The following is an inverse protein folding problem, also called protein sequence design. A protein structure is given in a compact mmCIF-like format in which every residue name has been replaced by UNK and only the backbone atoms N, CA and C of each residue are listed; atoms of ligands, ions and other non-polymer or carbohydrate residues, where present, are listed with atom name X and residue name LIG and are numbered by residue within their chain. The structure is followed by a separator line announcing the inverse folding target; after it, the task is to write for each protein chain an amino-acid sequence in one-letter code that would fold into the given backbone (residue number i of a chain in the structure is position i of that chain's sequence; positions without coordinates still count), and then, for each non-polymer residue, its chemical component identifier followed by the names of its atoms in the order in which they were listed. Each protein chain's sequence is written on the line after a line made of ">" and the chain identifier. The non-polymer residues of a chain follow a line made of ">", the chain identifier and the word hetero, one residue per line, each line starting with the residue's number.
data_IF_410349865656
#
_entry.id   IF_410349865656
#
_cell.length_a   1.000
_cell.length_b   1.000
_cell.length_c   1.000
_cell.angle_alpha   90.00
_cell.angle_beta   90.00
_cell.angle_gamma   90.00
#
_symmetry.space_group_name_H-M   'P 1'
#
loop_
_entity.id
_entity.type
_entity.pdbx_description
1 polymer ?
#
# COMPACT_ATOMS: atom_id res chain seq x y z
N UNK A 1 6.83 17.85 -17.97
CA UNK A 1 6.96 16.82 -18.17
C UNK A 1 6.12 15.51 -18.21
N UNK A 2 6.27 14.55 -19.14
CA UNK A 2 5.30 13.92 -19.70
C UNK A 2 4.35 12.76 -18.98
N UNK A 3 3.37 12.50 -19.38
CA UNK A 3 2.52 11.52 -18.53
C UNK A 3 3.20 10.05 -19.81
N UNK A 4 4.44 9.55 -19.69
CA UNK A 4 4.74 8.83 -20.71
C UNK A 4 5.37 7.94 -20.52
N UNK A 5 4.32 6.98 -19.34
CA UNK A 5 5.26 5.28 -18.79
C UNK A 5 4.30 4.84 -18.04
N UNK A 6 2.89 4.53 -18.82
CA UNK A 6 2.20 3.34 -18.44
C UNK A 6 2.27 2.38 -19.40
N UNK A 7 2.75 1.02 -18.88
CA UNK A 7 2.77 -0.31 -20.05
C UNK A 7 2.11 -1.11 -19.36
N UNK A 8 2.56 -2.41 -19.63
CA UNK A 8 2.12 -3.82 -18.91
C UNK A 8 2.95 -4.07 -17.19
N UNK A 9 4.10 -3.55 -17.73
CA UNK A 9 5.20 -3.46 -16.38
C UNK A 9 4.61 -2.67 -15.45
N UNK A 10 4.56 -1.01 -16.13
CA UNK A 10 4.62 0.15 -15.43
C UNK A 10 3.13 0.39 -15.02
N UNK A 11 2.76 1.25 -13.99
CA UNK A 11 1.46 2.17 -14.03
C UNK A 11 1.74 2.98 -12.99
N UNK A 12 0.83 4.05 -12.84
CA UNK A 12 0.18 5.42 -11.60
C UNK A 12 -0.37 4.34 -10.78
N UNK A 13 0.27 4.98 -9.35
CA UNK A 13 -0.17 3.97 -7.86
C UNK A 13 -1.11 5.26 -7.56
N UNK A 14 -3.08 4.30 -8.11
CA UNK A 14 -3.90 5.69 -8.12
C UNK A 14 -3.73 7.07 -8.34
N UNK A 15 -4.47 8.15 -7.48
CA UNK A 15 -4.48 9.36 -7.41
C UNK A 15 -3.27 10.20 -6.72
N UNK A 16 -2.15 9.21 -6.31
CA UNK A 16 -0.94 10.06 -5.98
C UNK A 16 0.35 9.91 -6.99
N UNK A 17 -0.14 10.26 -8.12
CA UNK A 17 0.65 10.67 -9.09
C UNK A 17 2.15 9.23 -8.95
N UNK A 18 2.47 8.48 -8.53
CA UNK A 18 3.53 7.88 -8.14
C UNK A 18 3.49 6.98 -9.15
N UNK A 19 4.81 7.09 -10.36
CA UNK A 19 5.05 5.30 -11.44
C UNK A 19 5.60 4.48 -10.36
N UNK A 20 4.60 3.22 -10.42
CA UNK A 20 5.30 2.09 -10.10
C UNK A 20 5.22 0.80 -11.23
N UNK A 21 6.39 0.36 -10.48
CA UNK A 21 5.81 -0.99 -11.13
C UNK A 21 4.86 -1.97 -10.91
N UNK A 22 3.85 -2.91 -11.57
CA UNK A 22 3.06 -3.62 -11.28
C UNK A 22 2.92 -5.03 -10.30
N UNK A 23 4.33 -5.01 -10.30
CA UNK A 23 4.61 -6.12 -9.16
C UNK A 23 5.55 -5.40 -8.00
N UNK A 24 5.19 -5.45 -7.04
CA UNK A 24 5.65 -4.97 -6.03
C UNK A 24 6.12 -6.27 -4.60
N UNK A 25 7.00 -5.97 -3.54
CA UNK A 25 7.48 -6.97 -3.01
C UNK A 25 7.71 -6.82 -1.28
N UNK A 26 6.66 -7.61 -0.94
CA UNK A 26 6.61 -7.88 0.65
C UNK A 26 8.11 -9.07 1.34
N UNK A 27 8.97 -8.63 2.03
CA UNK A 27 9.62 -9.95 2.62
C UNK A 27 9.20 -10.81 4.00
N UNK A 28 7.88 -10.60 4.35
CA UNK A 28 7.38 -10.99 5.49
C UNK A 28 7.75 -12.44 5.26
N UNK A 29 7.98 -13.45 4.47
CA UNK A 29 8.24 -14.80 4.02
C UNK A 29 9.86 -14.90 4.09
N UNK A 30 10.72 -14.00 4.31
CA UNK A 30 11.80 -13.86 4.02
C UNK A 30 12.98 -14.79 3.44
N UNK A 31 12.12 -14.10 2.06
CA UNK A 31 13.21 -14.27 0.74
C UNK A 31 14.75 -14.22 1.20
N UNK A 32 14.96 -13.68 2.08
CA UNK A 32 16.93 -12.83 2.23
C UNK A 32 16.76 -12.07 1.46
N UNK A 33 17.99 -11.50 1.47
CA UNK A 33 18.18 -10.26 0.95
C UNK A 33 18.79 -10.38 -0.33
N UNK A 34 19.33 -11.11 -0.61
CA UNK A 34 19.59 -11.42 -2.35
C UNK A 34 18.37 -11.20 -3.09
N UNK A 35 18.10 -11.45 -2.27
CA UNK A 35 16.34 -11.44 -3.26
C UNK A 35 15.79 -10.39 -3.45
N UNK A 36 16.23 -9.77 -2.15
CA UNK A 36 15.36 -8.30 -2.24
C UNK A 36 16.43 -7.09 -2.99
N UNK A 37 17.35 -7.32 -3.36
CA UNK A 37 18.98 -6.52 -3.80
C UNK A 37 18.02 -6.51 -5.76
N UNK A 38 18.27 -7.99 -6.10
CA UNK A 38 17.76 -8.89 -6.94
C UNK A 38 16.36 -7.92 -7.91
N UNK A 39 15.42 -8.03 -6.84
CA UNK A 39 14.02 -6.75 -7.14
C UNK A 39 14.20 -5.79 -7.89
N UNK A 40 15.16 -5.08 -7.41
CA UNK A 40 15.50 -3.78 -6.67
C UNK A 40 16.51 -3.49 -8.62
N UNK A 41 17.23 -4.36 -8.77
CA UNK A 41 18.15 -4.93 -9.90
C UNK A 41 17.17 -4.71 -11.37
N UNK A 42 16.17 -5.49 -11.16
CA UNK A 42 15.21 -5.45 -12.22
C UNK A 42 14.32 -5.12 -11.96
N UNK A 43 13.98 -3.63 -11.33
CA UNK A 43 13.39 -2.27 -11.28
C UNK A 43 12.09 -2.11 -10.30
N UNK A 44 11.43 -3.37 -9.70
CA UNK A 44 11.22 -3.35 -8.16
C UNK A 44 11.15 -1.85 -7.53
N UNK A 45 10.24 -1.21 -7.28
CA UNK A 45 9.88 -0.01 -6.83
C UNK A 45 9.04 0.07 -6.14
N UNK A 46 8.35 -0.51 -5.96
CA UNK A 46 6.75 -0.62 -4.60
C UNK A 46 7.29 -2.09 -3.63
N UNK A 47 7.45 -1.49 -2.47
CA UNK A 47 7.46 -2.09 -1.33
C UNK A 47 6.57 -2.26 -0.48
N UNK A 48 5.84 -3.46 0.41
CA UNK A 48 5.18 -3.16 1.31
C UNK A 48 6.19 -3.91 2.42
N UNK A 49 6.97 -3.15 3.56
CA UNK A 49 7.06 -3.18 4.59
C UNK A 49 5.98 -3.67 6.02
N UNK A 50 6.24 -4.76 6.75
CA UNK A 50 5.70 -5.23 7.37
C UNK A 50 6.19 -5.00 8.79
N UNK A 51 5.34 -4.96 9.75
CA UNK A 51 6.08 -4.76 11.30
C UNK A 51 6.97 -5.16 11.80
N UNK A 52 7.62 -6.87 11.41
CA UNK A 52 8.63 -7.47 12.12
C UNK A 52 9.76 -7.41 10.93
N UNK A 53 9.71 -7.27 9.85
CA UNK A 53 10.24 -7.60 8.90
C UNK A 53 11.78 -6.76 8.77
N UNK A 54 12.29 -7.47 9.30
CA UNK A 54 13.77 -6.96 9.62
C UNK A 54 14.99 -6.72 8.44
N UNK A 55 14.62 -7.71 7.41
CA UNK A 55 15.40 -8.00 5.95
C UNK A 55 15.12 -7.25 5.06
N UNK A 56 13.57 -6.90 4.75
CA UNK A 56 13.44 -5.42 3.73
C UNK A 56 13.73 -4.29 4.34
N UNK A 57 13.75 -4.07 5.59
CA UNK A 57 13.81 -2.60 6.29
C UNK A 57 15.09 -2.34 6.19
N UNK A 58 15.86 -3.65 5.75
CA UNK A 58 17.53 -2.88 6.62
C UNK A 58 18.19 -2.83 4.61
N UNK A 59 17.18 -3.62 3.54
CA UNK A 59 18.05 -3.50 2.51
C UNK A 59 17.23 -1.69 2.11
N UNK A 60 16.06 -1.42 2.20
CA UNK A 60 15.48 -0.44 1.93
C UNK A 60 16.42 0.65 2.75
N UNK A 61 16.50 0.85 4.25
CA UNK A 61 17.58 1.79 4.85
C UNK A 61 19.05 1.80 3.73
N UNK A 62 19.06 1.05 3.08
CA UNK A 62 20.15 1.25 2.86
C UNK A 62 20.44 1.57 1.30
N UNK A 63 19.47 0.88 0.46
CA UNK A 63 19.46 1.50 -0.78
C UNK A 63 18.91 3.00 -0.97
N UNK A 64 17.65 3.09 -0.24
CA UNK A 64 17.27 4.67 -0.10
C UNK A 64 17.70 6.19 0.01
N UNK A 65 19.14 5.59 0.98
CA UNK A 65 19.80 6.68 0.92
C UNK A 65 20.45 7.64 -0.11
N UNK A 66 19.85 8.62 -0.61
CA UNK A 66 20.82 9.93 -1.58
C UNK A 66 19.57 9.15 -2.78
N UNK A 67 18.72 8.70 -2.61
CA UNK A 67 17.68 7.76 -3.57
C UNK A 67 16.11 7.52 -2.66
N UNK A 68 15.85 8.65 -2.23
CA UNK A 68 14.71 8.05 -1.89
C UNK A 68 13.38 7.88 -2.18
N UNK A 69 13.20 8.74 -3.52
CA UNK A 69 12.07 9.29 -3.95
C UNK A 69 12.31 8.00 -5.33
N UNK A 70 12.76 7.06 -5.48
CA UNK A 70 13.14 6.39 -6.48
C UNK A 70 12.27 5.08 -5.74
N UNK A 71 11.65 5.18 -4.71
CA UNK A 71 10.94 3.64 -4.05
C UNK A 71 9.67 4.38 -3.40
N UNK A 72 9.10 3.74 -3.58
CA UNK A 72 7.63 3.51 -3.15
C UNK A 72 7.32 2.72 -1.91
N UNK A 73 7.23 3.20 -0.66
CA UNK A 73 7.29 2.51 0.67
C UNK A 73 5.65 2.27 1.10
N UNK A 74 5.19 1.17 0.96
CA UNK A 74 3.61 1.10 1.98
C UNK A 74 4.11 0.14 3.42
N UNK A 75 3.87 1.09 4.25
CA UNK A 75 4.20 0.24 5.71
C UNK A 75 2.52 0.90 6.47
N UNK A 76 2.75 0.78 8.23
CA UNK A 76 1.18 1.14 8.55
C UNK A 76 1.51 0.60 10.19
N UNK A 77 -0.01 0.73 11.08
CA UNK A 77 -0.08 0.31 11.96
C UNK A 77 -1.27 -0.38 12.36
N UNK A 78 -0.64 -1.64 12.81
CA UNK A 78 -2.11 -2.77 13.39
C UNK A 78 -2.87 -2.19 14.16
N UNK A 79 -4.30 -2.81 13.81
CA UNK A 79 -5.42 -2.43 14.52
C UNK A 79 -5.09 -3.39 15.92
N UNK A 80 -4.94 -2.79 17.12
CA UNK A 80 -4.78 -3.87 18.25
C UNK A 80 -6.12 -3.05 18.95
N UNK A 81 -6.63 -4.03 18.42
CA UNK A 81 -8.52 -3.93 19.28
C UNK A 81 -8.83 -3.95 20.87
N UNK A 82 -7.61 -3.91 21.31
CA UNK A 82 -7.53 -3.64 23.07
C UNK A 82 -6.20 -2.73 22.74
N UNK A 83 -6.86 -1.08 23.21
CA UNK A 83 -5.73 -0.26 23.42
C UNK A 83 -5.44 0.97 22.56
N UNK A 84 -6.33 1.06 21.51
CA UNK A 84 -5.84 1.92 20.60
C UNK A 84 -4.65 2.19 19.91
N UNK A 85 -3.93 1.83 19.61
CA UNK A 85 -2.05 2.20 19.03
C UNK A 85 -2.81 3.49 18.45
N UNK A 86 -1.44 4.59 19.74
CA UNK A 86 -0.92 5.67 19.17
C UNK A 86 -0.50 6.08 17.73
N UNK A 87 -1.14 6.62 16.98
CA UNK A 87 -1.18 6.29 15.47
C UNK A 87 0.12 6.97 15.48
N UNK A 88 0.57 8.17 15.64
CA UNK A 88 1.59 8.91 16.09
C UNK A 88 2.78 8.24 16.64
N UNK A 89 2.94 7.46 17.60
CA UNK A 89 4.09 6.96 17.64
C UNK A 89 4.15 5.47 16.85
N UNK A 90 3.15 5.20 16.36
CA UNK A 90 3.56 4.07 15.09
C UNK A 90 4.21 4.47 14.10
N UNK A 91 3.63 5.72 13.83
CA UNK A 91 4.25 6.34 12.28
C UNK A 91 5.66 7.07 12.55
N UNK A 92 5.91 7.50 13.39
CA UNK A 92 6.93 7.90 13.98
C UNK A 92 8.37 6.68 14.08
N UNK A 93 7.65 5.35 14.51
CA UNK A 93 8.47 4.43 14.80
C UNK A 93 8.96 3.60 13.48
N UNK A 94 8.08 3.84 12.37
CA UNK A 94 7.90 3.65 11.34
C UNK A 94 9.11 4.48 10.26
N UNK A 95 9.04 5.74 10.13
CA UNK A 95 9.78 7.06 9.99
C UNK A 95 11.39 6.37 10.52
N UNK A 96 11.48 6.02 11.47
CA UNK A 96 12.80 5.75 11.89
C UNK A 96 13.44 4.45 11.51
N UNK A 97 12.37 3.38 11.24
CA UNK A 97 12.40 2.10 11.04
C UNK A 97 13.37 2.46 9.40
N UNK A 98 12.69 2.89 8.46
CA UNK A 98 13.27 3.00 7.60
C UNK A 98 14.38 4.42 6.98
N UNK A 99 14.24 5.31 8.08
CA UNK A 99 15.35 6.32 8.30
C UNK A 99 15.22 7.15 7.22
N UNK A 100 13.69 7.23 7.30
CA UNK A 100 13.02 8.14 6.28
C UNK A 100 11.68 9.43 6.91
N UNK A 101 11.85 10.49 6.04
CA UNK A 101 11.01 11.67 6.82
C UNK A 101 9.64 11.59 6.22
N UNK A 102 9.33 10.63 5.36
CA UNK A 102 7.72 10.41 4.70
C UNK A 102 7.73 8.74 4.31
N UNK A 103 6.61 8.36 4.49
CA UNK A 103 5.76 7.54 4.25
C UNK A 103 4.87 7.57 3.03
N UNK A 104 5.45 6.61 1.93
CA UNK A 104 4.13 6.64 0.65
C UNK A 104 3.03 6.42 1.11
N UNK A 105 3.00 5.21 1.44
CA UNK A 105 1.62 5.12 1.74
C UNK A 105 1.23 4.09 3.18
N UNK A 106 0.45 5.12 3.98
CA UNK A 106 0.46 4.38 5.45
C UNK A 106 -1.12 3.76 5.87
N UNK A 107 -1.05 2.76 5.95
CA UNK A 107 -1.76 2.06 5.98
C UNK A 107 -2.62 1.53 7.77
N UNK A 108 -3.29 1.65 7.71
CA UNK A 108 -4.44 1.48 9.07
C UNK A 108 -4.50 -0.55 8.73
N UNK A 109 -3.88 -1.37 9.24
CA UNK A 109 -3.77 -2.78 9.02
C UNK A 109 -4.92 -3.41 9.78
N UNK A 110 -5.38 -4.67 9.27
CA UNK A 110 -6.14 -5.46 9.89
C UNK A 110 -7.64 -5.37 10.67
N UNK A 111 -8.24 -4.63 9.57
CA UNK A 111 -9.59 -4.06 9.79
C UNK A 111 -10.30 -5.41 9.29
N UNK A 112 -10.88 -5.75 10.36
CA UNK A 112 -12.33 -6.97 10.11
C UNK A 112 -13.90 -6.18 10.06
N UNK A 113 -13.85 -4.91 10.86
CA UNK A 113 -15.32 -4.06 11.03
C UNK A 113 -15.20 -3.17 10.99
N UNK A 114 -16.15 -2.56 10.06
CA UNK A 114 -16.42 -0.71 10.25
C UNK A 114 -16.45 -0.28 11.09
N UNK A 115 -16.85 -0.48 12.38
CA UNK A 115 -16.41 0.27 13.50
C UNK A 115 -15.08 0.69 14.32
N UNK A 116 -13.96 -0.36 13.60
CA UNK A 116 -12.62 -0.51 14.00
C UNK A 116 -12.16 0.94 13.21
N UNK A 117 -12.52 1.15 12.10
CA UNK A 117 -12.01 2.22 10.97
C UNK A 117 -13.09 3.84 11.24
N UNK A 118 -13.08 4.75 12.71
CA UNK A 118 -13.80 5.59 12.95
C UNK A 118 -13.23 6.51 12.31
N UNK A 119 -14.29 7.85 11.81
CA UNK A 119 -13.30 8.87 11.15
C UNK A 119 -12.65 9.89 11.98
N UNK A 120 -12.40 9.71 13.07
CA UNK A 120 -10.99 10.25 14.32
C UNK A 120 -10.05 9.22 13.88
N UNK A 121 -9.83 8.40 13.42
CA UNK A 121 -9.02 7.36 13.20
C UNK A 121 -8.37 7.72 11.55
N UNK A 122 -9.50 8.32 10.77
CA UNK A 122 -9.18 8.39 9.69
C UNK A 122 -8.82 10.09 9.57
N UNK A 123 -9.01 10.93 10.30
CA UNK A 123 -8.97 12.48 10.79
C UNK A 123 -7.74 12.78 10.88
N UNK A 124 -6.96 11.81 11.91
CA UNK A 124 -5.52 11.81 12.85
C UNK A 124 -4.37 11.06 11.31
N UNK A 125 -4.85 10.38 10.48
CA UNK A 125 -4.21 9.86 8.89
C UNK A 125 -4.22 10.78 8.46
N UNK A 126 -5.18 11.53 8.16
CA UNK A 126 -5.06 13.09 6.97
C UNK A 126 -4.50 13.97 7.39
N UNK A 127 -4.43 13.92 8.84
CA UNK A 127 -3.55 15.21 9.86
C UNK A 127 -2.12 15.18 9.26
N UNK A 128 -1.51 13.67 9.98
CA UNK A 128 -0.16 12.85 8.94
C UNK A 128 0.39 13.62 7.78
N UNK A 129 -0.87 13.10 6.48
CA UNK A 129 -0.45 13.71 5.46
C UNK A 129 -0.45 15.30 5.37
N UNK A 130 -0.95 15.97 5.85
CA UNK A 130 -1.17 17.33 6.06
C UNK A 130 0.05 17.99 6.81
N UNK A 131 0.97 16.97 7.37
CA UNK A 131 1.98 17.29 8.21
C UNK A 131 3.17 16.73 6.96
N UNK A 132 2.72 16.58 6.24
CA UNK A 132 3.61 15.54 4.97
C UNK A 132 4.56 14.50 5.46
N UNK A 133 4.18 13.87 6.36
CA UNK A 133 4.96 12.68 6.73
C UNK A 133 4.21 11.10 6.33
N UNK A 134 3.16 11.56 5.55
CA UNK A 134 2.61 10.20 4.44
C UNK A 134 2.17 11.12 3.63
N UNK A 135 2.09 9.99 2.27
CA UNK A 135 1.74 10.97 0.84
C UNK A 135 0.41 10.39 0.82
N UNK A 136 0.00 9.47 1.29
CA UNK A 136 -1.32 8.35 1.15
C UNK A 136 -2.15 7.86 2.24
N UNK A 137 -3.31 8.10 2.64
CA UNK A 137 -3.65 6.80 3.65
C UNK A 137 -4.62 6.40 3.49
N UNK A 138 -4.25 5.14 3.90
CA UNK A 138 -4.89 3.77 3.12
C UNK A 138 -5.17 2.84 4.36
N UNK A 139 -5.87 1.28 4.06
CA UNK A 139 -6.40 0.78 4.88
C UNK A 139 -5.88 -0.65 4.15
N UNK A 140 -5.97 -1.93 5.33
CA UNK A 140 -6.22 -3.09 4.77
C UNK A 140 -7.46 -3.77 5.33
N UNK A 141 -8.06 -4.37 4.57
CA UNK A 141 -9.31 -5.03 5.45
C UNK A 141 -9.73 -6.07 4.74
N UNK A 142 -10.77 -6.95 5.56
CA UNK A 142 -11.80 -8.52 5.31
C UNK A 142 -12.62 -7.79 4.99
N UNK A 143 -13.36 -7.07 5.37
CA UNK A 143 -14.85 -6.33 5.03
C UNK A 143 -14.86 -5.90 3.40
N UNK A 144 -15.53 -6.87 2.01
CA UNK A 144 -14.86 -5.56 1.20
C UNK A 144 -16.32 -5.11 0.64
N UNK A 145 -17.01 -5.29 1.20
CA UNK A 145 -18.59 -3.59 0.94
C UNK A 145 -17.91 -2.94 1.74
N UNK A 146 -17.36 -2.72 3.00
CA UNK A 146 -16.64 -1.70 3.76
C UNK A 146 -15.48 -1.14 2.72
N UNK A 147 -14.54 -1.81 1.99
CA UNK A 147 -14.14 -0.92 1.68
C UNK A 147 -14.26 -0.84 -0.01
N UNK A 148 -15.47 -1.27 -0.71
CA UNK A 148 -16.19 -0.70 -1.45
C UNK A 148 -17.18 0.68 -1.03
N UNK A 149 -17.50 0.95 0.27
CA UNK A 149 -18.13 2.17 0.47
C UNK A 149 -16.70 3.13 0.65
N UNK A 150 -15.61 2.93 1.21
CA UNK A 150 -14.78 3.74 1.53
C UNK A 150 -13.92 4.24 0.02
N UNK A 151 -13.97 3.32 -0.67
CA UNK A 151 -13.67 3.69 -1.99
C UNK A 151 -14.98 4.53 -3.47
N UNK A 152 -16.28 4.44 -2.78
CA UNK A 152 -17.00 5.83 -3.09
C UNK A 152 -17.32 6.59 -2.71
N UNK A 153 -16.99 6.87 -1.30
CA UNK A 153 -17.06 8.00 -0.55
C UNK A 153 -15.70 9.04 -0.75
N UNK A 154 -14.23 8.18 -1.35
CA UNK A 154 -13.56 8.83 -1.33
C UNK A 154 -12.68 9.05 0.20
N UNK A 155 -12.95 8.07 0.71
CA UNK A 155 -12.10 8.09 2.59
C UNK A 155 -11.16 7.57 2.68
N UNK A 156 -10.55 7.25 1.25
CA UNK A 156 -8.99 6.34 1.84
C UNK A 156 -8.08 6.56 0.19
N UNK A 157 -7.05 6.88 0.17
CA UNK A 157 -6.01 6.95 -1.03
C UNK A 157 -5.93 6.04 -1.51
N UNK A 158 -5.85 4.58 -0.73
CA UNK A 158 -5.03 3.48 -0.86
C UNK A 158 -5.87 2.48 -0.14
N UNK A 159 -6.25 1.46 -1.19
CA UNK A 159 -7.09 0.31 -0.88
C UNK A 159 -5.99 -1.34 -1.21
N UNK A 160 -5.65 -1.85 0.16
CA UNK A 160 -4.64 -3.13 0.15
C UNK A 160 -5.40 -4.20 0.41
N UNK A 161 -6.26 -5.05 -0.82
CA UNK A 161 -7.15 -6.19 -0.37
C UNK A 161 -6.34 -7.69 -1.03
N UNK A 162 -7.38 -8.27 -0.69
CA UNK A 162 -7.40 -9.72 -1.06
C UNK A 162 -7.95 -10.02 -2.75
N UNK A 163 -6.69 -10.18 -3.52
CA UNK A 163 -7.63 -10.56 -4.44
C UNK A 163 -6.92 -11.56 -5.82
N UNK A 164 -7.36 -12.76 -6.15
CA UNK A 164 -6.79 -13.19 -7.03
C UNK A 164 -7.59 -14.47 -7.49
N UNK A 165 -7.44 -15.27 -8.48
CA UNK A 165 -8.01 -15.89 -9.27
C UNK A 165 -9.35 -16.71 -9.05
N UNK A 166 -8.81 -17.13 -7.56
CA UNK A 166 -9.86 -18.18 -6.85
C UNK A 166 -10.83 -16.90 -5.77
N UNK A 167 -10.35 -15.57 -5.29
CA UNK A 167 -10.94 -14.59 -4.88
C UNK A 167 -11.33 -13.46 -5.49
N UNK A 168 -12.18 -13.50 -6.05
CA UNK A 168 -12.69 -12.52 -7.26
C UNK A 168 -13.60 -11.28 -6.66
N UNK A 169 -13.92 -11.71 -5.32
CA UNK A 169 -14.94 -10.49 -4.92
C UNK A 169 -15.16 -9.37 -4.65
N UNK A 170 -13.55 -8.87 -5.16
CA UNK A 170 -13.46 -7.49 -5.16
C UNK A 170 -13.95 -6.88 -6.56
N UNK A 171 -14.28 -7.82 -7.62
CA UNK A 171 -14.74 -7.35 -8.71
C UNK A 171 -16.36 -6.71 -9.03
N UNK A 172 -17.02 -7.38 -7.57
CA UNK A 172 -18.13 -6.90 -7.20
C UNK A 172 -18.05 -5.92 -6.56
N UNK A 173 -17.35 -6.23 -5.53
CA UNK A 173 -17.69 -5.07 -3.99
C UNK A 173 -17.06 -3.99 -3.79
N UNK A 174 -15.94 -3.70 -5.06
CA UNK A 174 -15.00 -2.40 -4.74
C UNK A 174 -14.71 -2.12 -6.35
N UNK A 175 -14.48 -2.90 -7.45
CA UNK A 175 -13.78 -1.99 -8.50
C UNK A 175 -14.71 -1.11 -9.38
N UNK A 176 -16.18 -1.57 -8.87
CA UNK A 176 -16.96 -0.17 -9.10
C UNK A 176 -17.49 0.66 -9.08
N UNK A 177 -16.77 0.92 -7.60
CA UNK A 177 -16.84 2.08 -7.00
C UNK A 177 -15.11 3.02 -7.36
N UNK A 178 -14.17 2.22 -7.82
CA UNK A 178 -13.06 3.17 -8.04
C UNK A 178 -13.15 4.00 -8.85
N UNK A 179 -13.62 4.36 -9.83
CA UNK A 179 -13.41 5.31 -10.88
C UNK A 179 -13.70 7.14 -10.85
N UNK A 180 -14.49 7.30 -9.54
CA UNK A 180 -15.10 8.72 -9.25
C UNK A 180 -13.55 9.11 -8.39
N UNK A 181 -12.66 8.26 -7.39
CA UNK A 181 -12.43 8.74 -6.69
C UNK A 181 -10.59 8.42 -6.93
N UNK A 182 -10.50 7.93 -7.95
CA UNK A 182 -9.20 6.64 -8.00
C UNK A 182 -8.01 6.00 -7.13
N UNK A 183 -9.10 5.70 -6.08
CA UNK A 183 -7.85 5.33 -5.09
C UNK A 183 -6.53 4.22 -5.87
N UNK A 184 -5.53 4.21 -5.07
CA UNK A 184 -4.39 2.88 -5.46
C UNK A 184 -5.32 1.71 -4.75
N UNK A 185 -5.27 0.30 -5.70
CA UNK A 185 -5.49 -0.41 -5.30
C UNK A 185 -4.38 -1.82 -5.17
N UNK A 186 -4.14 -2.30 -3.96
CA UNK A 186 -3.33 -3.17 -3.70
C UNK A 186 -3.55 -4.69 -3.35
N UNK A 187 -3.28 -5.77 -4.63
CA UNK A 187 -3.91 -6.99 -4.75
C UNK A 187 -2.32 -7.85 -3.65
N UNK A 188 -3.40 -8.36 -2.55
CA UNK A 188 -2.16 -9.28 -1.59
C UNK A 188 -2.01 -10.77 -1.68
N UNK A 189 -1.91 -11.70 -1.90
CA UNK A 189 -2.17 -13.10 -1.99
C UNK A 189 -2.15 -13.50 -3.67
N UNK A 190 -1.72 -12.63 -4.73
CA UNK A 190 -2.22 -12.31 -5.99
C UNK A 190 -1.74 -14.08 -6.61
N UNK A 191 -0.92 -14.71 -6.01
CA UNK A 191 -0.65 -16.09 -6.53
C UNK A 191 -1.09 -16.90 -5.14
N UNK A 192 -1.94 -17.63 -5.18
CA UNK A 192 -2.76 -18.52 -4.58
C UNK A 192 -1.70 -19.47 -3.32
N UNK A 193 -2.20 -19.66 -2.17
CA UNK A 193 -1.33 -19.82 -1.15
C UNK A 193 0.14 -20.61 -1.15
N UNK A 194 0.23 -21.30 -2.46
CA UNK A 194 1.36 -22.82 -2.96
C UNK A 194 2.63 -21.54 -3.89
N UNK A 195 2.19 -20.40 -4.07
CA UNK A 195 3.25 -19.83 -5.30
C UNK A 195 2.88 -18.20 -4.60
N UNK A 196 4.21 -17.12 -4.24
CA UNK A 196 3.92 -15.82 -3.80
C UNK A 196 3.89 -14.85 -4.22
N UNK A 197 3.64 -13.44 -3.89
CA UNK A 197 3.75 -11.94 -4.50
C UNK A 197 2.45 -11.79 -5.35
N UNK A 198 2.42 -10.31 -4.57
CA UNK A 198 1.27 -9.61 -5.20
C UNK A 198 1.15 -8.78 -6.82
N UNK A 199 0.09 -8.65 -7.55
CA UNK A 199 -0.38 -8.74 -8.72
C UNK A 199 -1.57 -7.79 -8.75
N UNK A 200 -1.04 -6.34 -9.14
CA UNK A 200 -1.76 -5.02 -9.20
C UNK A 200 -2.68 -5.09 -10.49
N UNK A 201 -4.06 -4.85 -10.08
CA UNK A 201 -5.04 -4.19 -11.42
C UNK A 201 -5.38 -2.92 -11.84
N UNK A 202 -5.11 -2.02 -12.56
CA UNK A 202 -5.69 -0.51 -12.83
C UNK A 202 -6.40 -1.12 -14.29
N UNK A 203 -7.42 -0.74 -14.25
CA UNK A 203 -8.49 -0.82 -15.22
C UNK A 203 -7.79 0.33 -16.17
N UNK A 204 -7.48 -0.27 -17.69
CA UNK A 204 -7.26 0.48 -18.66
C UNK A 204 -8.82 1.60 -18.24
N UNK A 205 -7.79 2.87 -18.82
CA UNK A 205 -8.71 3.83 -19.08
C UNK A 205 -9.09 3.73 -20.30
N UNK A 206 -10.33 3.32 -21.37
CA UNK A 206 -10.77 3.22 -22.57
C UNK A 206 -11.27 4.93 -22.97
N UNK A 207 -10.05 5.07 -23.77
CA UNK A 207 -10.63 6.49 -24.68
C UNK A 207 -11.51 5.89 -25.45
N UNK A 208 -12.94 7.06 -25.12
CA UNK A 208 -13.95 7.21 -26.43
C UNK A 208 -13.41 8.32 -27.54
#
# INVERSE_FOLDING_TARGET
>A
MGLQNTNFQKTILGNSGLPIYRLGLSATYRPGKKTIYRAIDEGVNYFFGFGIDTQLTRVLKDVMKGNRERFVVSTGAYNLIIGHPNLRRSLEKRLSQFNTDYIDAFLFLGVTKEKEFPESVRDELYRFKDEGKIRSVGITTHDRKFAGKLAAEGKVDTLMIRYNAAHRGAEQDIFPYLEKHNPAVVGYMAFMKRFGDAVYHTKKQSNK
#
